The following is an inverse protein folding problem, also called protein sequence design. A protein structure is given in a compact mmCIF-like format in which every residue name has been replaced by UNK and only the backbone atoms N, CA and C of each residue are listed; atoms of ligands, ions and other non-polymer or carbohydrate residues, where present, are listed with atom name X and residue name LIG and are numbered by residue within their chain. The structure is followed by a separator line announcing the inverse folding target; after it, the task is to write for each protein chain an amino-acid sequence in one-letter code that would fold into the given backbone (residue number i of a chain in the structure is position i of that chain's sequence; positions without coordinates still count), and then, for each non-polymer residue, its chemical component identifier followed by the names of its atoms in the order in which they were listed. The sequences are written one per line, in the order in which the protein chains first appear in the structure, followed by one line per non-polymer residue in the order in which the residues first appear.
data_IF_464732549913
#
_entry.id   IF_464732549913
#
_cell.length_a   1.000
_cell.length_b   1.000
_cell.length_c   1.000
_cell.angle_alpha   90.00
_cell.angle_beta   90.00
_cell.angle_gamma   90.00
#
_symmetry.space_group_name_H-M   'P 1'
#
loop_
_entity.id
_entity.type
_entity.pdbx_description
1 polymer ?
#
# COMPACT_ATOMS: atom_id res chain seq x y z
N UNK A 1 -30.40 16.14 -23.59
CA UNK A 1 -29.25 15.22 -23.48
C UNK A 1 -30.29 13.94 -23.27
N UNK A 2 -29.94 12.80 -23.66
CA UNK A 2 -30.44 11.43 -23.62
C UNK A 2 -31.09 11.20 -22.08
N UNK A 3 -32.54 10.59 -21.86
CA UNK A 3 -32.44 10.08 -20.23
C UNK A 3 -32.02 9.09 -20.34
N UNK A 4 -31.20 8.94 -19.08
CA UNK A 4 -30.82 7.13 -18.73
C UNK A 4 -31.41 7.07 -17.59
N UNK A 5 -31.45 5.27 -17.94
CA UNK A 5 -32.17 4.18 -16.91
C UNK A 5 -30.90 3.02 -16.34
N UNK A 6 -30.64 3.34 -15.59
CA UNK A 6 -30.02 2.17 -15.29
C UNK A 6 -30.60 1.55 -14.41
N UNK A 7 -30.71 -0.28 -15.04
CA UNK A 7 -31.93 -1.25 -14.54
C UNK A 7 -30.51 -2.37 -14.21
N UNK A 8 -31.50 -2.72 -13.21
CA UNK A 8 -30.70 -3.89 -12.26
C UNK A 8 -31.12 -4.94 -11.73
N UNK A 9 -31.53 -6.24 -11.99
CA UNK A 9 -32.40 -7.19 -11.47
C UNK A 9 -31.67 -7.75 -10.48
N UNK A 10 -32.28 -8.07 -8.98
CA UNK A 10 -31.74 -7.97 -8.12
C UNK A 10 -31.50 -9.80 -7.89
N UNK A 11 -30.55 -10.27 -7.39
CA UNK A 11 -29.90 -11.55 -7.26
C UNK A 11 -29.38 -11.98 -5.79
N UNK A 12 -29.61 -13.00 -5.28
CA UNK A 12 -28.69 -13.60 -4.77
C UNK A 12 -27.36 -13.89 -4.26
N UNK A 13 -26.80 -14.18 -5.27
CA UNK A 13 -25.42 -14.33 -5.90
C UNK A 13 -24.92 -13.38 -6.28
N UNK A 14 -23.96 -12.29 -6.05
CA UNK A 14 -23.33 -11.30 -6.49
C UNK A 14 -22.25 -11.75 -7.77
N UNK A 15 -22.51 -12.78 -8.04
CA UNK A 15 -21.66 -13.27 -9.65
C UNK A 15 -22.25 -13.53 -10.68
N UNK A 16 -23.57 -13.05 -10.78
CA UNK A 16 -24.66 -13.04 -12.06
C UNK A 16 -25.22 -11.60 -11.60
N UNK A 17 -25.11 -11.01 -11.53
CA UNK A 17 -25.95 -9.56 -11.64
C UNK A 17 -25.90 -8.93 -13.10
N UNK A 18 -27.10 -9.31 -13.74
CA UNK A 18 -27.36 -8.55 -15.05
C UNK A 18 -27.47 -6.58 -15.10
N UNK A 19 -26.62 -5.95 -15.36
CA UNK A 19 -27.09 -4.55 -15.20
C UNK A 19 -26.83 -3.97 -16.56
N UNK A 20 -28.12 -3.30 -17.02
CA UNK A 20 -28.39 -3.15 -18.09
C UNK A 20 -28.80 -1.31 -18.08
N UNK A 21 -28.43 -0.43 -19.28
CA UNK A 21 -28.48 1.05 -19.30
C UNK A 21 -29.21 1.45 -20.79
N UNK A 22 -30.57 1.74 -20.04
CA UNK A 22 -31.76 2.06 -20.78
C UNK A 22 -31.60 3.36 -21.48
N UNK A 23 -31.84 3.97 -22.50
CA UNK A 23 -31.29 5.19 -22.95
C UNK A 23 -32.36 5.61 -23.65
N UNK A 24 -33.34 6.67 -23.49
CA UNK A 24 -34.72 7.32 -23.81
C UNK A 24 -34.16 9.02 -24.53
N UNK A 25 -34.69 8.99 -26.13
CA UNK A 25 -34.68 10.79 -25.78
C UNK A 25 -34.91 11.37 -24.62
N UNK A 26 -36.06 11.17 -24.34
CA UNK A 26 -37.12 12.12 -23.27
C UNK A 26 -37.55 11.22 -22.22
N UNK A 27 -37.81 11.62 -21.19
CA UNK A 27 -38.27 11.08 -20.15
C UNK A 27 -39.48 9.95 -20.51
N UNK A 28 -39.15 8.45 -20.57
CA UNK A 28 -40.14 7.70 -20.98
C UNK A 28 -41.53 7.16 -20.18
N UNK A 29 -42.23 7.04 -20.99
CA UNK A 29 -43.46 5.93 -20.15
C UNK A 29 -43.61 4.93 -19.84
N UNK A 30 -44.82 4.37 -18.72
CA UNK A 30 -44.36 3.15 -18.43
C UNK A 30 -44.54 2.53 -19.37
N UNK A 31 -45.45 2.58 -20.67
CA UNK A 31 -44.88 1.86 -21.88
C UNK A 31 -43.37 1.30 -22.35
N UNK A 32 -42.88 2.49 -22.63
CA UNK A 32 -41.80 2.55 -23.51
C UNK A 32 -40.47 1.77 -22.03
N UNK A 33 -40.93 1.85 -21.18
CA UNK A 33 -40.08 1.53 -19.98
C UNK A 33 -40.06 -0.16 -19.38
N UNK A 34 -41.22 -0.19 -19.58
CA UNK A 34 -41.75 -2.12 -19.40
C UNK A 34 -41.50 -2.41 -20.53
N UNK A 35 -41.39 -2.18 -21.93
CA UNK A 35 -41.20 -2.75 -23.23
C UNK A 35 -39.66 -3.29 -23.01
N UNK A 36 -38.89 -1.92 -22.83
CA UNK A 36 -37.63 -1.96 -22.63
C UNK A 36 -37.21 -3.42 -21.44
N UNK A 37 -37.33 -3.20 -20.37
CA UNK A 37 -37.09 -3.96 -19.75
C UNK A 37 -37.73 -5.49 -19.94
N UNK A 38 -39.05 -5.69 -20.13
CA UNK A 38 -39.76 -6.67 -20.80
C UNK A 38 -38.37 -7.61 -21.56
N UNK A 39 -38.42 -6.95 -22.76
CA UNK A 39 -36.91 -7.43 -23.67
C UNK A 39 -35.79 -7.45 -23.58
N UNK A 40 -35.29 -6.94 -22.78
CA UNK A 40 -34.02 -7.02 -21.93
C UNK A 40 -33.63 -7.57 -21.01
N UNK A 41 -34.72 -7.83 -20.27
CA UNK A 41 -34.27 -8.95 -18.90
C UNK A 41 -35.44 -10.38 -18.95
N UNK A 42 -35.97 -10.17 -20.38
CA UNK A 42 -37.10 -11.72 -20.48
C UNK A 42 -37.86 -11.62 -19.52
N UNK A 43 -38.54 -10.37 -19.40
CA UNK A 43 -40.05 -10.66 -17.95
C UNK A 43 -41.11 -10.19 -19.14
N UNK A 44 -42.31 -10.66 -18.81
CA UNK A 44 -43.51 -10.51 -19.62
C UNK A 44 -43.56 -9.07 -19.12
N UNK A 45 -44.33 -8.22 -19.94
CA UNK A 45 -44.66 -6.75 -20.15
C UNK A 45 -45.32 -6.14 -18.81
N UNK A 46 -46.95 -7.32 -19.10
CA UNK A 46 -47.29 -6.99 -17.58
C UNK A 46 -46.97 -7.90 -16.55
N UNK A 47 -45.71 -7.84 -16.34
CA UNK A 47 -45.46 -8.39 -14.90
C UNK A 47 -44.05 -7.85 -14.70
N UNK A 48 -43.96 -6.43 -14.90
CA UNK A 48 -42.91 -5.97 -15.01
C UNK A 48 -43.25 -4.79 -14.17
N UNK A 49 -41.82 -4.51 -12.88
CA UNK A 49 -41.89 -3.68 -12.09
C UNK A 49 -40.64 -3.14 -11.90
N UNK A 50 -40.53 -2.13 -11.04
CA UNK A 50 -39.09 -1.44 -10.60
C UNK A 50 -39.41 -0.63 -9.26
N UNK A 51 -38.45 -0.65 -8.23
CA UNK A 51 -38.11 -0.22 -7.41
C UNK A 51 -36.54 0.86 -7.72
N UNK A 52 -37.39 1.91 -7.07
CA UNK A 52 -36.33 2.86 -6.46
C UNK A 52 -35.62 2.56 -4.93
N UNK A 53 -34.24 2.84 -4.40
CA UNK A 53 -34.17 3.46 -3.49
C UNK A 53 -33.56 4.95 -3.86
N UNK A 54 -33.87 5.14 -2.32
CA UNK A 54 -33.02 6.45 -2.25
C UNK A 54 -32.32 6.33 -1.09
N UNK A 55 -30.91 6.94 -0.39
CA UNK A 55 -29.82 6.67 0.54
C UNK A 55 -30.21 7.55 1.76
N UNK A 56 -31.65 8.31 1.92
CA UNK A 56 -32.48 9.08 3.00
C UNK A 56 -33.57 8.75 3.21
N UNK A 57 -34.19 8.16 1.81
CA UNK A 57 -36.09 8.28 2.48
C UNK A 57 -36.62 7.16 1.88
N UNK A 58 -36.43 5.73 2.11
CA UNK A 58 -37.69 4.94 1.68
C UNK A 58 -37.03 3.88 0.43
N UNK A 59 -38.31 3.05 0.29
CA UNK A 59 -37.90 2.07 -1.04
C UNK A 59 -39.39 2.36 -1.63
N UNK A 60 -39.30 3.24 -3.00
CA UNK A 60 -40.73 3.21 -4.13
C UNK A 60 -40.48 1.83 -5.06
N UNK A 61 -41.98 1.69 -5.09
CA UNK A 61 -42.46 0.63 -6.16
C UNK A 61 -43.08 1.12 -7.00
N UNK A 62 -42.69 0.55 -8.34
CA UNK A 62 -43.27 1.82 -9.59
C UNK A 62 -44.00 0.10 -9.97
N UNK A 63 -45.18 0.41 -10.43
CA UNK A 63 -45.88 -0.74 -11.45
C UNK A 63 -46.46 -0.33 -12.93
N UNK A 64 -46.76 0.55 -12.90
CA UNK A 64 -47.74 1.69 -13.86
C UNK A 64 -47.68 3.28 -13.99
N UNK A 65 -48.06 3.87 -15.20
CA UNK A 65 -47.53 5.30 -15.35
C UNK A 65 -48.12 5.90 -14.36
N UNK A 66 -49.19 6.01 -13.70
CA UNK A 66 -49.71 6.76 -12.53
C UNK A 66 -48.04 6.85 -11.13
N UNK A 67 -48.06 5.58 -11.13
CA UNK A 67 -46.62 5.55 -10.08
C UNK A 67 -45.72 6.06 -10.83
N UNK A 68 -45.12 6.19 -11.53
CA UNK A 68 -44.07 6.69 -12.60
C UNK A 68 -43.88 8.26 -13.02
N UNK A 69 -45.12 8.70 -13.22
CA UNK A 69 -45.65 10.29 -13.03
C UNK A 69 -45.20 10.62 -11.70
N UNK A 70 -46.04 10.06 -10.74
CA UNK A 70 -45.90 10.76 -9.18
C UNK A 70 -44.43 10.90 -8.80
N UNK A 71 -43.60 9.77 -9.32
CA UNK A 71 -42.17 9.46 -9.01
C UNK A 71 -41.80 10.92 -9.53
N UNK A 72 -41.66 11.57 -10.84
CA UNK A 72 -41.08 12.42 -11.70
C UNK A 72 -41.94 13.80 -11.24
N UNK A 73 -42.52 13.51 -10.06
CA UNK A 73 -43.09 15.15 -9.59
C UNK A 73 -42.45 15.18 -8.25
N UNK A 74 -42.55 14.32 -7.48
CA UNK A 74 -41.49 13.93 -6.18
C UNK A 74 -39.95 14.39 -6.73
N UNK A 75 -39.48 13.33 -7.24
CA UNK A 75 -37.99 13.10 -7.82
C UNK A 75 -37.91 13.55 -8.78
N UNK A 76 -37.63 14.91 -9.13
CA UNK A 76 -37.12 16.05 -10.52
C UNK A 76 -35.34 15.61 -10.83
N UNK A 77 -35.15 14.65 -11.68
CA UNK A 77 -33.79 14.36 -11.83
C UNK A 77 -33.51 15.26 -12.96
N UNK A 78 -32.65 16.31 -12.75
CA UNK A 78 -31.88 17.74 -13.54
C UNK A 78 -30.54 16.79 -13.74
N UNK A 79 -30.11 15.64 -13.52
CA UNK A 79 -29.35 15.01 -13.96
C UNK A 79 -29.80 13.73 -15.13
N UNK A 80 -31.03 13.89 -15.61
CA UNK A 80 -31.51 12.83 -16.17
C UNK A 80 -30.98 11.03 -16.35
N UNK A 81 -30.58 11.36 -14.77
CA UNK A 81 -30.22 9.27 -14.44
C UNK A 81 -31.01 9.39 -13.42
N UNK A 82 -31.43 8.06 -13.51
CA UNK A 82 -31.74 7.16 -12.43
C UNK A 82 -31.64 5.87 -12.62
N UNK A 83 -31.89 5.04 -11.36
CA UNK A 83 -31.56 3.90 -11.07
C UNK A 83 -32.51 3.31 -10.82
N UNK A 84 -32.99 1.71 -10.84
CA UNK A 84 -33.89 0.92 -10.78
C UNK A 84 -33.71 -0.21 -10.13
N UNK A 85 -33.95 -1.35 -9.78
CA UNK A 85 -33.82 -2.42 -9.43
C UNK A 85 -35.22 -2.89 -9.91
N UNK A 86 -34.92 -3.95 -10.83
CA UNK A 86 -36.08 -4.45 -11.65
C UNK A 86 -36.34 -5.56 -10.84
N UNK A 87 -37.77 -5.70 -11.12
CA UNK A 87 -38.38 -6.89 -10.30
C UNK A 87 -39.58 -8.05 -11.70
N UNK A 88 -39.55 -9.05 -10.98
CA UNK A 88 -40.87 -9.67 -12.27
C UNK A 88 -42.10 -10.15 -11.00
N UNK A 89 -43.06 -9.06 -11.21
CA UNK A 89 -44.00 -9.19 -10.16
C UNK A 89 -44.68 -10.40 -9.85
N UNK A 90 -44.66 -11.22 -10.72
CA UNK A 90 -45.08 -13.00 -10.16
C UNK A 90 -44.13 -13.70 -9.67
N UNK A 91 -42.90 -13.00 -9.31
CA UNK A 91 -41.58 -13.95 -8.17
C UNK A 91 -41.28 -12.42 -7.97
N UNK A 92 -41.23 -11.52 -7.22
CA UNK A 92 -41.06 -10.55 -6.51
C UNK A 92 -39.77 -11.17 -5.33
N UNK A 93 -39.03 -10.28 -5.98
CA UNK A 93 -37.72 -10.19 -5.00
C UNK A 93 -37.53 -10.37 -3.39
N UNK A 94 -37.02 -10.88 -2.43
CA UNK A 94 -37.17 -10.21 -0.92
C UNK A 94 -37.02 -9.04 -0.66
N UNK A 95 -37.50 -8.35 0.30
CA UNK A 95 -36.71 -7.06 0.52
C UNK A 95 -35.48 -6.65 0.82
N UNK A 96 -34.79 -7.54 1.30
CA UNK A 96 -33.69 -7.84 1.88
C UNK A 96 -32.71 -8.15 0.43
N UNK A 97 -33.26 -9.02 -0.35
CA UNK A 97 -31.95 -9.18 -1.84
C UNK A 97 -31.99 -7.87 -2.29
N UNK A 98 -32.90 -6.78 -2.46
CA UNK A 98 -33.43 -5.38 -3.17
C UNK A 98 -32.55 -4.59 -2.70
N UNK A 99 -32.52 -4.38 -0.96
CA UNK A 99 -31.85 -3.52 -0.56
C UNK A 99 -30.47 -3.31 -0.66
N UNK A 100 -29.91 -4.89 -0.86
CA UNK A 100 -28.16 -5.45 -0.88
C UNK A 100 -27.95 -5.22 -2.54
N UNK A 101 -28.95 -5.03 -2.99
CA UNK A 101 -28.76 -5.12 -4.71
C UNK A 101 -27.62 -3.69 -5.13
N UNK A 102 -27.57 -2.89 -4.13
CA UNK A 102 -26.76 -1.29 -4.27
C UNK A 102 -25.78 -1.03 -3.44
N UNK A 103 -25.77 -2.13 -2.22
CA UNK A 103 -25.05 -1.81 -1.37
C UNK A 103 -23.75 -1.65 -1.48
N UNK A 104 -22.85 -2.01 -2.78
CA UNK A 104 -21.31 -2.02 -2.89
C UNK A 104 -21.31 -0.61 -4.13
N UNK A 105 -20.12 0.17 -3.50
CA UNK A 105 -19.83 1.19 -3.71
C UNK A 105 -19.96 1.50 -5.59
N UNK A 106 -21.20 1.85 -5.94
CA UNK A 106 -21.27 2.34 -7.38
C UNK A 106 -22.55 3.86 -7.34
N UNK A 107 -21.43 4.73 -7.33
CA UNK A 107 -21.68 6.32 -7.32
C UNK A 107 -22.27 6.56 -8.96
N UNK A 108 -23.17 7.44 -9.15
CA UNK A 108 -23.78 7.69 -10.09
C UNK A 108 -23.23 8.63 -11.09
N UNK A 109 -21.28 8.76 -10.63
CA UNK A 109 -20.69 9.74 -11.04
C UNK A 109 -20.32 9.48 -12.95
N UNK A 110 -20.25 7.57 -13.27
CA UNK A 110 -20.24 6.79 -14.28
C UNK A 110 -20.36 6.61 -15.60
N UNK A 111 -21.49 7.36 -15.87
CA UNK A 111 -22.43 7.52 -17.02
C UNK A 111 -22.55 8.25 -17.58
N UNK A 112 -21.92 9.48 -17.88
CA UNK A 112 -22.25 10.81 -19.02
C UNK A 112 -21.94 10.35 -20.08
N UNK A 113 -20.69 9.41 -20.21
CA UNK A 113 -19.41 9.69 -21.14
C UNK A 113 -19.65 8.39 -22.10
N UNK A 114 -20.35 7.26 -22.10
CA UNK A 114 -19.99 5.74 -22.80
C UNK A 114 -19.79 5.82 -24.24
N UNK A 115 -20.56 7.06 -25.06
CA UNK A 115 -19.97 6.47 -26.42
C UNK A 115 -18.93 7.72 -26.67
N UNK A 116 -18.44 8.72 -25.63
CA UNK A 116 -17.04 9.57 -25.72
C UNK A 116 -15.98 8.42 -24.69
N UNK A 117 -15.95 7.13 -24.23
CA UNK A 117 -14.98 6.80 -23.59
C UNK A 117 -14.45 6.27 -24.53
N UNK A 118 -12.96 6.42 -24.17
CA UNK A 118 -11.41 5.76 -24.63
C UNK A 118 -10.81 4.96 -23.88
N UNK A 119 -11.04 3.82 -23.49
CA UNK A 119 -10.25 3.02 -22.94
C UNK A 119 -8.77 2.88 -23.44
N UNK A 120 -7.43 3.49 -22.99
CA UNK A 120 -6.25 3.35 -23.40
C UNK A 120 -5.35 2.60 -22.55
N UNK A 121 -4.72 2.01 -22.51
CA UNK A 121 -3.73 1.25 -22.04
C UNK A 121 -2.40 1.66 -22.12
N UNK A 122 -1.74 1.87 -20.85
CA UNK A 122 -0.60 2.72 -20.93
C UNK A 122 0.20 1.91 -19.67
N UNK A 123 1.48 2.41 -20.26
CA UNK A 123 2.84 1.89 -19.09
C UNK A 123 3.62 2.45 -18.69
N UNK A 124 3.61 3.09 -17.68
CA UNK A 124 4.51 3.78 -17.25
C UNK A 124 6.30 2.82 -16.91
N UNK A 125 6.81 3.58 -18.31
CA UNK A 125 8.39 3.71 -18.26
C UNK A 125 9.22 2.99 -16.72
N UNK A 126 9.90 2.18 -16.31
CA UNK A 126 10.63 1.49 -15.58
C UNK A 126 10.14 2.00 -13.86
N UNK A 127 8.43 1.90 -14.15
CA UNK A 127 7.97 1.30 -13.13
C UNK A 127 6.74 0.70 -13.08
N UNK A 128 6.43 0.52 -14.50
CA UNK A 128 4.86 -0.24 -14.31
C UNK A 128 5.82 -1.82 -14.71
N UNK A 129 5.25 -3.35 -14.49
CA UNK A 129 4.88 -4.28 -14.53
C UNK A 129 4.17 -4.84 -15.57
N UNK A 130 3.32 -4.07 -15.40
CA UNK A 130 2.04 -4.39 -15.99
C UNK A 130 1.49 -3.41 -16.41
N UNK A 131 0.59 -3.56 -18.33
CA UNK A 131 0.34 -2.51 -18.40
C UNK A 131 -1.23 -1.92 -18.06
N UNK A 132 -1.86 -0.89 -17.73
CA UNK A 132 -2.76 -0.39 -16.72
C UNK A 132 -4.04 0.32 -17.79
N UNK A 133 -5.40 -0.07 -17.35
CA UNK A 133 -6.06 0.75 -18.28
C UNK A 133 -6.79 2.16 -17.97
N UNK A 134 -6.89 2.77 -18.55
CA UNK A 134 -6.93 4.31 -18.04
C UNK A 134 -8.14 4.71 -19.38
N UNK A 135 -9.48 5.03 -18.32
CA UNK A 135 -11.16 5.10 -18.97
C UNK A 135 -11.08 6.92 -19.49
N UNK A 136 -11.19 7.37 -20.48
CA UNK A 136 -11.18 8.56 -20.43
C UNK A 136 -11.94 9.37 -22.13
N UNK A 137 -12.27 10.21 -22.00
CA UNK A 137 -13.51 10.98 -23.03
C UNK A 137 -12.63 11.62 -24.61
N UNK A 138 -12.78 10.63 -25.51
CA UNK A 138 -12.33 11.50 -26.56
C UNK A 138 -12.07 12.74 -26.70
N UNK A 139 -12.99 13.14 -26.61
CA UNK A 139 -13.06 14.78 -26.52
C UNK A 139 -12.18 15.49 -25.64
N UNK A 140 -11.67 14.63 -24.50
CA UNK A 140 -10.60 15.13 -23.69
C UNK A 140 -9.40 15.27 -24.13
N UNK A 141 -8.44 16.32 -23.57
CA UNK A 141 -7.04 16.85 -24.09
C UNK A 141 -6.18 15.54 -23.34
N UNK A 142 -5.06 15.65 -24.00
CA UNK A 142 -3.47 14.89 -23.34
C UNK A 142 -3.99 15.11 -21.82
N UNK A 143 -3.76 16.22 -21.94
CA UNK A 143 -3.55 17.08 -19.86
C UNK A 143 -4.89 16.42 -19.66
N UNK A 144 -5.65 16.18 -19.68
CA UNK A 144 -6.38 15.24 -18.85
C UNK A 144 -6.47 14.31 -18.45
N UNK A 145 -5.77 13.46 -19.57
CA UNK A 145 -5.16 11.79 -19.65
C UNK A 145 -3.57 11.85 -18.89
N UNK A 146 -3.21 12.80 -18.71
CA UNK A 146 -2.20 12.68 -17.28
C UNK A 146 -2.84 12.95 -16.09
N UNK A 147 -3.49 14.07 -15.72
CA UNK A 147 -4.29 13.66 -14.32
C UNK A 147 -5.03 12.52 -14.18
N UNK A 148 -5.58 11.58 -15.28
CA UNK A 148 -6.43 10.38 -14.78
C UNK A 148 -5.57 9.14 -15.01
N UNK A 149 -4.42 9.48 -15.37
CA UNK A 149 -3.44 8.72 -15.48
C UNK A 149 -2.80 8.71 -13.79
N UNK A 150 -2.42 10.19 -13.39
CA UNK A 150 -2.10 10.38 -11.96
C UNK A 150 -2.50 9.87 -10.72
N UNK A 151 -4.06 10.55 -11.08
CA UNK A 151 -5.52 9.81 -10.19
C UNK A 151 -5.36 7.81 -9.94
N UNK A 152 -4.82 7.63 -11.17
CA UNK A 152 -4.99 5.68 -11.53
C UNK A 152 -3.60 5.23 -10.42
N UNK A 153 -2.51 6.06 -10.96
CA UNK A 153 -1.66 5.78 -9.80
C UNK A 153 -1.16 6.96 -9.30
N UNK A 154 -1.92 7.21 -8.19
CA UNK A 154 -1.53 8.25 -7.16
C UNK A 154 -0.11 7.56 -6.29
N UNK A 155 0.19 6.99 -5.66
CA UNK A 155 1.04 6.47 -5.01
C UNK A 155 2.05 6.42 -5.73
N UNK A 156 2.24 6.23 -7.21
CA UNK A 156 3.71 6.39 -7.95
C UNK A 156 4.06 8.06 -8.26
N UNK A 157 2.95 8.68 -8.37
CA UNK A 157 3.30 10.42 -8.88
C UNK A 157 2.92 11.03 -7.54
N UNK A 158 2.86 10.79 -6.37
CA UNK A 158 2.46 11.55 -5.49
C UNK A 158 3.11 12.75 -5.46
N UNK A 159 3.88 12.64 -5.47
CA UNK A 159 5.14 14.00 -5.50
C UNK A 159 5.37 14.68 -6.52
N UNK A 160 4.84 14.24 -7.99
CA UNK A 160 5.10 14.53 -9.52
C UNK A 160 3.65 15.08 -9.78
N UNK A 161 4.07 16.67 -10.40
CA UNK A 161 3.01 17.23 -10.93
C UNK A 161 2.72 17.02 -11.93
N UNK A 162 0.98 16.83 -12.84
CA UNK A 162 0.85 15.65 -13.93
C UNK A 162 1.36 16.48 -14.93
N UNK A 163 1.10 17.80 -15.24
CA UNK A 163 2.04 18.36 -16.11
C UNK A 163 3.18 18.59 -16.74
N UNK A 164 4.29 17.81 -15.57
CA UNK A 164 5.22 17.12 -15.60
C UNK A 164 5.74 15.75 -16.51
N UNK A 165 4.53 15.49 -16.79
CA UNK A 165 4.53 13.80 -17.34
C UNK A 165 4.48 13.44 -18.50
N UNK A 166 5.53 13.19 -19.45
CA UNK A 166 5.41 13.17 -20.77
C UNK A 166 5.07 11.63 -21.04
N UNK A 167 4.03 11.77 -22.25
CA UNK A 167 2.78 10.94 -22.96
C UNK A 167 3.53 10.51 -24.18
N UNK A 168 3.53 9.42 -24.68
CA UNK A 168 4.45 9.02 -25.89
C UNK A 168 3.51 7.95 -26.69
N UNK A 169 2.31 8.18 -27.78
CA UNK A 169 1.89 7.60 -28.34
C UNK A 169 2.46 5.79 -29.27
N UNK A 170 2.28 4.96 -29.21
CA UNK A 170 3.08 4.30 -29.93
C UNK A 170 1.96 3.80 -31.47
N UNK A 171 2.55 4.36 -32.56
CA UNK A 171 2.42 3.91 -33.82
C UNK A 171 3.10 3.00 -34.70
N UNK A 172 2.90 2.09 -35.00
CA UNK A 172 1.80 0.92 -33.88
C UNK A 172 1.66 0.59 -33.35
N UNK A 173 0.22 0.28 -32.03
CA UNK A 173 0.35 0.02 -31.14
C UNK A 173 0.38 -1.43 -30.93
N UNK A 174 1.61 -1.73 -30.01
CA UNK A 174 2.11 -3.11 -29.33
C UNK A 174 0.91 -4.05 -28.54
N UNK A 175 0.77 -5.29 -29.32
CA UNK A 175 -0.02 -6.08 -29.12
C UNK A 175 0.60 -6.91 -27.51
N UNK A 176 -0.84 -7.45 -26.99
CA UNK A 176 -0.32 -7.92 -25.58
C UNK A 176 0.96 -9.01 -25.42
N UNK A 177 1.32 -9.98 -26.14
CA UNK A 177 2.06 -10.98 -26.30
C UNK A 177 2.89 -10.33 -26.73
N UNK A 178 3.73 -9.50 -27.47
CA UNK A 178 5.03 -8.73 -27.54
C UNK A 178 5.64 -7.99 -26.53
N UNK A 179 4.77 -7.20 -25.48
CA UNK A 179 4.97 -6.41 -24.68
C UNK A 179 5.95 -6.65 -23.72
N UNK A 180 6.31 -7.62 -23.04
CA UNK A 180 7.09 -8.58 -22.37
C UNK A 180 8.73 -8.37 -23.10
N UNK A 181 9.14 -8.66 -24.57
CA UNK A 181 10.02 -8.73 -25.61
C UNK A 181 10.43 -7.37 -26.24
N UNK A 182 8.99 -6.15 -26.47
CA UNK A 182 9.59 -4.96 -27.07
C UNK A 182 10.09 -4.21 -25.69
N UNK A 183 9.63 -4.28 -24.67
CA UNK A 183 9.36 -2.86 -23.35
C UNK A 183 10.50 -3.60 -22.57
N UNK A 184 11.07 -4.91 -22.86
CA UNK A 184 11.93 -5.48 -21.23
C UNK A 184 13.72 -4.81 -21.45
N UNK A 185 13.55 -4.35 -22.72
CA UNK A 185 15.13 -3.53 -22.83
C UNK A 185 15.33 -1.91 -22.98
N UNK A 186 13.83 -1.15 -22.92
CA UNK A 186 13.94 0.14 -23.09
C UNK A 186 13.89 0.76 -22.28
N UNK A 187 14.90 1.55 -22.23
CA UNK A 187 15.27 2.69 -21.42
C UNK A 187 15.15 3.96 -21.43
N UNK A 188 14.27 3.88 -22.96
CA UNK A 188 13.85 5.70 -23.94
C UNK A 188 12.64 5.59 -24.45
N UNK A 189 11.35 6.14 -24.59
CA UNK A 189 10.33 5.87 -25.27
C UNK A 189 10.58 5.88 -26.69
N UNK A 190 11.79 6.98 -27.27
CA UNK A 190 12.56 6.94 -28.61
C UNK A 190 12.87 5.70 -29.45
N UNK A 191 13.44 4.49 -28.51
CA UNK A 191 13.75 3.54 -28.88
C UNK A 191 12.59 2.77 -29.25
N UNK A 192 11.59 2.81 -28.97
CA UNK A 192 10.51 1.77 -29.77
C UNK A 192 10.26 2.60 -30.90
N UNK A 193 10.08 1.55 -32.15
CA UNK A 193 9.86 2.40 -33.58
C UNK A 193 8.57 2.74 -33.78
N UNK A 194 7.89 3.86 -33.94
CA UNK A 194 6.96 4.99 -34.36
C UNK A 194 6.63 5.13 -32.74
N UNK A 195 7.20 5.32 -31.98
CA UNK A 195 7.20 6.11 -30.66
C UNK A 195 6.52 7.79 -30.68
N UNK A 196 5.71 8.37 -30.92
CA UNK A 196 5.52 10.14 -30.86
C UNK A 196 5.11 10.77 -29.66
N UNK A 197 5.37 11.49 -29.53
CA UNK A 197 5.09 12.45 -28.45
C UNK A 197 4.25 12.82 -28.19
N UNK A 198 3.11 12.78 -27.60
CA UNK A 198 2.08 13.62 -27.29
C UNK A 198 1.90 15.12 -26.76
N UNK A 199 1.26 16.13 -27.56
CA UNK A 199 1.36 17.63 -26.91
C UNK A 199 0.36 17.54 -25.79
N UNK A 200 0.11 18.43 -24.77
CA UNK A 200 -0.60 18.40 -23.60
C UNK A 200 -1.99 18.91 -24.19
N UNK A 201 -2.28 20.00 -25.24
CA UNK A 201 -3.26 20.70 -25.70
C UNK A 201 -4.20 19.67 -26.80
N UNK A 202 -3.59 18.69 -27.75
CA UNK A 202 -4.25 17.69 -28.49
C UNK A 202 -5.10 16.90 -28.19
N UNK A 203 -6.46 17.01 -28.77
CA UNK A 203 -7.46 16.16 -28.32
C UNK A 203 -6.79 14.66 -28.94
N UNK A 204 -7.99 13.61 -27.62
CA UNK A 204 -7.58 12.32 -27.81
C UNK A 204 -7.75 11.37 -29.34
N UNK A 205 -8.95 12.09 -29.54
CA UNK A 205 -9.88 11.99 -31.08
C UNK A 205 -8.72 12.50 -31.76
N UNK A 206 -8.16 13.06 -31.91
CA UNK A 206 -6.60 13.16 -33.23
C UNK A 206 -5.30 12.35 -33.24
N UNK A 207 -5.81 11.37 -32.32
CA UNK A 207 -4.72 10.43 -31.95
C UNK A 207 -5.24 9.06 -31.57
N UNK A 208 -6.32 8.78 -31.48
CA UNK A 208 -6.64 7.88 -30.93
C UNK A 208 -7.86 7.31 -31.47
N UNK A 209 -8.33 7.85 -33.00
CA UNK A 209 -9.57 7.58 -33.84
C UNK A 209 -10.13 6.18 -33.93
N UNK A 210 -9.09 5.22 -33.81
CA UNK A 210 -9.77 3.80 -33.95
C UNK A 210 -8.55 3.07 -32.54
N UNK A 211 -9.09 2.59 -31.66
CA UNK A 211 -8.46 2.07 -30.38
C UNK A 211 -8.51 0.55 -30.61
N UNK A 212 -6.96 -0.32 -30.52
CA UNK A 212 -7.43 -1.40 -31.09
C UNK A 212 -7.20 -2.45 -29.57
N UNK A 213 -8.17 -2.99 -29.07
CA UNK A 213 -8.39 -3.80 -27.70
C UNK A 213 -7.31 -4.89 -28.18
N UNK A 214 -6.65 -4.80 -26.54
CA UNK A 214 -5.54 -6.07 -26.14
C UNK A 214 -4.14 -5.77 -26.39
N UNK A 215 -4.05 -3.98 -27.14
CA UNK A 215 -3.06 -3.53 -27.42
C UNK A 215 -2.36 -2.76 -26.10
N UNK A 216 -0.94 -2.23 -25.88
CA UNK A 216 -0.36 -1.23 -25.28
C UNK A 216 -0.47 -0.41 -26.45
N UNK A 217 -1.03 0.95 -25.41
CA UNK A 217 -1.23 2.43 -26.74
C UNK A 217 -0.34 3.39 -26.23
N UNK A 218 -0.03 3.64 -24.97
CA UNK A 218 0.61 4.90 -24.14
C UNK A 218 1.91 4.58 -23.56
N UNK A 219 3.28 5.19 -23.77
CA UNK A 219 4.55 4.96 -22.61
C UNK A 219 4.37 6.36 -21.82
N UNK A 220 4.27 6.56 -20.91
CA UNK A 220 4.23 7.74 -19.95
C UNK A 220 5.55 7.42 -19.14
N UNK A 221 6.10 8.70 -19.62
CA UNK A 221 7.65 9.03 -19.10
C UNK A 221 7.44 10.04 -17.67
N UNK A 222 7.83 10.31 -16.96
CA UNK A 222 8.24 10.22 -15.33
C UNK A 222 9.23 11.71 -15.46
N UNK A 223 9.43 12.76 -15.51
CA UNK A 223 10.27 13.89 -15.61
C UNK A 223 11.47 13.40 -14.67
N UNK A 224 12.66 13.55 -15.32
CA UNK A 224 14.09 13.01 -14.61
C UNK A 224 14.20 13.95 -13.19
N UNK A 225 14.71 13.64 -12.38
CA UNK A 225 14.30 14.33 -11.29
C UNK A 225 15.70 14.84 -11.05
N UNK A 226 15.09 16.16 -11.07
CA UNK A 226 16.09 17.39 -10.85
C UNK A 226 17.05 17.56 -10.00
N UNK A 227 18.22 16.73 -9.74
CA UNK A 227 19.12 17.12 -8.86
C UNK A 227 20.39 17.72 -9.42
N UNK A 228 20.85 19.06 -8.73
CA UNK A 228 21.86 20.10 -9.12
C UNK A 228 23.21 19.16 -9.98
N UNK A 229 23.98 20.31 -11.24
CA UNK A 229 25.19 19.43 -11.98
C UNK A 229 26.22 18.77 -11.15
N UNK A 230 26.67 18.10 -11.00
CA UNK A 230 28.08 17.28 -10.90
C UNK A 230 28.30 16.18 -11.83
N UNK A 231 29.04 16.40 -12.62
CA UNK A 231 30.63 15.86 -13.57
C UNK A 231 29.86 14.18 -14.05
N UNK A 232 29.32 13.65 -14.90
CA UNK A 232 29.49 12.07 -16.19
C UNK A 232 30.36 11.63 -15.26
N UNK A 233 30.21 10.26 -14.86
CA UNK A 233 30.87 8.88 -15.37
C UNK A 233 30.05 7.56 -15.20
N UNK A 234 30.16 7.44 -16.63
CA UNK A 234 29.22 6.20 -17.15
C UNK A 234 29.85 4.65 -16.31
N UNK A 235 28.97 4.54 -15.77
CA UNK A 235 28.70 2.79 -15.90
C UNK A 235 27.82 2.48 -14.91
N UNK A 236 26.12 1.94 -15.54
CA UNK A 236 26.12 0.31 -14.83
C UNK A 236 24.69 0.79 -13.90
N UNK A 237 23.36 0.71 -14.43
CA UNK A 237 22.58 0.17 -13.68
C UNK A 237 22.39 -0.23 -12.18
N UNK A 238 21.87 0.57 -11.62
CA UNK A 238 20.99 -0.05 -10.21
C UNK A 238 20.18 1.75 -10.08
N UNK A 239 19.06 1.48 -10.15
CA UNK A 239 18.27 2.46 -9.28
C UNK A 239 18.02 2.34 -8.02
N UNK A 240 18.87 2.89 -7.65
CA UNK A 240 19.24 3.18 -5.43
C UNK A 240 17.70 3.21 -5.40
N UNK A 241 17.55 2.38 -4.30
CA UNK A 241 17.20 2.20 -2.94
C UNK A 241 17.65 3.35 -2.36
N UNK A 242 17.17 4.12 -2.53
CA UNK A 242 17.73 5.45 -1.40
C UNK A 242 17.67 5.29 -0.27
N UNK A 243 18.59 4.72 0.55
CA UNK A 243 18.95 4.30 2.29
C UNK A 243 19.13 5.75 2.80
N UNK A 244 18.83 6.42 3.62
CA UNK A 244 18.63 7.39 4.48
C UNK A 244 20.45 7.54 4.51
N UNK A 245 21.29 8.33 4.55
CA UNK A 245 22.81 8.67 4.71
C UNK A 245 22.58 7.95 6.41
N UNK A 246 22.17 8.51 7.38
CA UNK A 246 22.54 8.39 8.40
C UNK A 246 22.40 6.52 8.75
N UNK A 247 21.50 5.90 8.08
CA UNK A 247 21.30 4.83 8.13
C UNK A 247 22.69 3.78 7.54
N UNK A 248 22.77 4.28 6.22
CA UNK A 248 24.25 3.95 5.64
C UNK A 248 25.82 4.27 6.55
N UNK A 249 25.55 5.34 7.47
CA UNK A 249 26.42 6.05 8.34
C UNK A 249 26.84 4.81 9.39
N UNK A 250 25.44 4.74 10.28
CA UNK A 250 25.08 3.96 11.31
C UNK A 250 25.84 2.21 10.53
N UNK A 251 25.66 1.80 9.32
CA UNK A 251 25.67 0.58 8.63
C UNK A 251 27.80 0.51 8.63
N UNK A 252 27.95 1.62 8.14
CA UNK A 252 29.52 1.70 8.48
C UNK A 252 30.28 1.83 9.47
N UNK A 253 29.64 2.62 10.52
CA UNK A 253 30.11 2.55 12.15
C UNK A 253 30.02 1.62 12.70
N UNK A 254 29.36 0.15 12.52
CA UNK A 254 29.22 -0.70 13.31
C UNK A 254 30.08 -2.07 12.09
N UNK A 255 29.53 -2.04 11.01
CA UNK A 255 30.37 -2.94 10.10
C UNK A 255 31.27 -2.87 9.66
N UNK A 256 31.64 -1.95 9.16
CA UNK A 256 32.90 -1.59 8.56
C UNK A 256 34.41 -1.33 9.26
N UNK A 257 33.75 -0.10 10.09
CA UNK A 257 34.62 0.19 11.26
C UNK A 257 34.59 -0.42 12.66
N UNK A 258 33.84 -1.21 12.75
CA UNK A 258 33.47 -1.86 14.09
C UNK A 258 33.72 -1.19 15.42
N UNK A 259 33.22 -0.40 15.37
CA UNK A 259 32.81 0.70 16.42
C UNK A 259 31.65 0.66 17.65
N UNK A 260 32.02 -0.13 18.38
CA UNK A 260 31.00 -0.14 19.62
C UNK A 260 29.90 0.84 19.88
N UNK A 261 28.77 0.79 19.69
CA UNK A 261 27.98 1.67 20.38
C UNK A 261 27.56 1.85 21.21
N UNK A 262 27.74 0.46 21.93
CA UNK A 262 27.89 0.38 23.29
C UNK A 262 28.69 1.25 24.52
N UNK A 263 27.54 1.84 25.54
CA UNK A 263 28.45 2.70 26.28
C UNK A 263 28.01 2.28 27.69
N UNK A 264 29.28 2.41 28.94
CA UNK A 264 28.55 2.13 30.33
C UNK A 264 28.74 3.90 30.63
N UNK A 265 27.47 4.02 31.42
CA UNK A 265 27.17 5.15 32.05
C UNK A 265 26.77 5.41 33.33
N UNK A 266 27.13 6.05 34.27
CA UNK A 266 27.66 6.09 35.65
C UNK A 266 26.23 6.38 36.11
N UNK A 267 25.21 5.71 37.03
CA UNK A 267 24.31 6.27 37.84
C UNK A 267 24.68 7.29 38.75
N UNK A 268 24.55 8.41 38.86
CA UNK A 268 24.19 9.42 39.39
C UNK A 268 23.07 9.45 40.39
N UNK A 269 23.36 9.28 41.85
CA UNK A 269 22.47 9.14 42.80
C UNK A 269 22.58 10.43 43.78
N UNK A 270 20.88 10.40 43.98
CA UNK A 270 20.95 11.83 45.05
C UNK A 270 21.36 10.95 46.72
N UNK A 271 22.37 12.14 47.38
CA UNK A 271 22.51 11.82 48.78
C UNK A 271 21.70 11.22 49.29
N UNK A 272 20.27 11.55 49.43
CA UNK A 272 19.13 10.89 49.81
C UNK A 272 18.47 9.63 49.77
N UNK A 273 19.40 8.61 48.53
CA UNK A 273 19.03 8.10 48.09
C UNK A 273 17.83 6.69 48.96
N UNK A 274 16.90 5.82 49.12
CA UNK A 274 16.69 5.18 49.52
C UNK A 274 17.31 3.94 50.03
N UNK A 275 17.83 3.67 51.13
CA UNK A 275 18.85 2.67 52.26
C UNK A 275 17.95 1.53 51.76
N UNK A 276 19.04 0.39 51.65
CA UNK A 276 19.11 -1.08 51.02
C UNK A 276 18.51 -1.40 49.49
N UNK A 277 18.62 -0.63 48.54
CA UNK A 277 18.50 -1.08 47.41
C UNK A 277 19.88 -1.02 46.50
N UNK A 278 20.04 -2.23 46.10
CA UNK A 278 21.55 -2.78 45.27
C UNK A 278 20.98 -2.24 43.92
N UNK A 279 21.54 -1.46 43.58
CA UNK A 279 21.23 -0.60 41.79
C UNK A 279 23.03 -0.89 41.67
N UNK A 280 23.52 -1.62 40.42
CA UNK A 280 24.57 -1.47 39.84
C UNK A 280 24.95 0.04 39.80
N UNK A 281 26.55 0.32 40.20
CA UNK A 281 26.87 1.74 39.65
C UNK A 281 26.99 2.19 38.36
N UNK A 282 26.83 1.25 37.54
CA UNK A 282 27.38 1.41 36.02
C UNK A 282 25.91 0.57 35.52
N UNK A 283 25.30 1.42 34.15
CA UNK A 283 24.26 0.50 33.15
C UNK A 283 25.05 0.80 32.14
N UNK A 284 24.30 -0.05 30.77
CA UNK A 284 24.88 -0.07 29.72
C UNK A 284 23.75 0.28 28.67
N UNK A 285 24.41 1.61 27.64
CA UNK A 285 23.45 2.32 26.77
C UNK A 285 24.07 2.15 25.20
N UNK A 286 23.01 2.20 24.43
CA UNK A 286 23.06 1.51 23.43
C UNK A 286 23.05 3.09 22.23
N UNK A 287 24.13 3.89 21.81
CA UNK A 287 24.15 5.52 21.35
C UNK A 287 24.40 4.92 19.87
N UNK A 288 24.54 6.72 19.04
CA UNK A 288 25.33 6.44 17.64
C UNK A 288 23.97 5.72 17.12
N UNK A 289 22.38 5.30 17.62
CA UNK A 289 21.77 4.98 16.26
C UNK A 289 21.26 5.86 15.28
N UNK A 290 20.44 5.65 14.23
CA UNK A 290 19.67 7.04 13.41
C UNK A 290 19.31 7.27 14.01
N UNK A 291 18.87 8.87 13.54
CA UNK A 291 17.68 9.77 14.14
C UNK A 291 16.30 9.40 13.70
N UNK A 292 16.57 8.17 12.86
CA UNK A 292 15.36 7.74 11.79
C UNK A 292 14.89 6.58 12.99
N UNK A 293 15.94 6.12 13.57
CA UNK A 293 15.53 4.72 14.48
C UNK A 293 15.13 5.49 16.08
N UNK A 294 16.15 6.28 16.72
CA UNK A 294 15.80 6.95 17.67
C UNK A 294 16.74 8.16 18.06
N UNK A 295 16.22 9.05 18.87
CA UNK A 295 16.88 10.15 18.93
C UNK A 295 17.79 10.74 20.42
N UNK A 296 17.68 10.00 20.87
CA UNK A 296 18.71 9.93 22.56
C UNK A 296 19.59 8.82 22.76
N UNK A 297 19.66 7.61 22.00
CA UNK A 297 20.07 6.26 22.85
C UNK A 297 19.44 5.57 23.46
N UNK A 298 19.39 4.01 23.86
CA UNK A 298 18.51 3.10 24.41
C UNK A 298 19.40 2.56 25.63
N UNK A 299 18.38 2.27 26.22
CA UNK A 299 18.82 1.47 27.85
C UNK A 299 19.26 -0.09 27.51
N UNK A 300 20.49 -0.59 27.76
CA UNK A 300 20.35 -1.71 27.27
C UNK A 300 20.10 -2.77 28.80
N UNK A 301 18.90 -2.86 28.41
CA UNK A 301 18.21 -4.14 29.69
C UNK A 301 18.90 -5.32 29.99
N UNK A 302 19.04 -5.90 31.30
CA UNK A 302 19.36 -7.33 31.26
C UNK A 302 18.64 -8.53 30.40
N UNK A 303 17.35 -8.18 30.75
CA UNK A 303 16.19 -9.00 29.61
C UNK A 303 16.75 -8.81 28.43
N UNK A 304 17.51 -7.92 27.55
CA UNK A 304 18.13 -8.15 26.34
C UNK A 304 18.78 -9.03 26.20
N UNK A 305 19.87 -9.60 27.30
CA UNK A 305 21.03 -10.34 26.45
C UNK A 305 20.20 -11.89 27.08
N UNK A 306 19.64 -11.70 28.27
CA UNK A 306 18.76 -12.78 28.56
C UNK A 306 17.52 -13.82 27.49
N UNK A 307 17.17 -12.42 26.80
CA UNK A 307 16.52 -12.61 25.23
C UNK A 307 17.14 -13.37 24.32
N UNK A 308 18.15 -12.77 24.30
CA UNK A 308 19.23 -12.83 22.92
C UNK A 308 19.86 -14.46 23.28
N UNK A 309 20.32 -14.74 24.07
CA UNK A 309 20.89 -15.94 24.33
C UNK A 309 19.42 -17.15 24.49
N UNK A 310 18.47 -16.96 25.01
CA UNK A 310 16.92 -17.47 24.39
C UNK A 310 16.47 -17.74 22.80
N UNK A 311 17.34 -16.89 22.53
CA UNK A 311 16.92 -16.96 20.89
C UNK A 311 17.70 -17.47 20.71
N UNK A 312 18.86 -17.80 20.34
CA UNK A 312 19.83 -18.24 19.54
C UNK A 312 20.05 -19.69 20.60
N UNK A 313 19.20 -20.08 21.24
CA UNK A 313 19.52 -21.52 22.17
C UNK A 313 17.94 -22.22 20.88
N UNK A 314 17.17 -21.60 21.25
CA UNK A 314 15.64 -22.06 19.87
C UNK A 314 15.96 -22.08 18.88
N UNK A 315 17.03 -21.37 18.20
CA UNK A 315 16.68 -21.18 16.90
C UNK A 315 17.19 -22.60 16.05
N UNK A 316 17.82 -23.65 16.75
CA UNK A 316 18.21 -24.71 15.72
C UNK A 316 16.50 -25.46 15.59
N UNK A 317 15.60 -25.15 16.45
CA UNK A 317 14.32 -26.43 16.92
C UNK A 317 13.15 -25.06 16.27
N UNK A 318 13.15 -23.51 16.05
CA UNK A 318 12.37 -22.88 15.14
C UNK A 318 12.54 -21.93 14.24
N UNK A 319 11.42 -21.52 13.72
CA UNK A 319 11.40 -20.33 11.96
C UNK A 319 11.27 -19.49 12.67
N UNK A 320 10.64 -19.30 14.01
CA UNK A 320 10.43 -17.86 14.61
C UNK A 320 10.82 -17.68 16.01
N UNK A 321 10.91 -16.68 16.42
CA UNK A 321 10.49 -15.98 17.83
C UNK A 321 9.95 -14.65 18.36
N UNK A 322 8.19 -14.46 18.71
CA UNK A 322 7.72 -13.58 19.14
C UNK A 322 8.21 -13.17 20.18
N UNK A 323 8.48 -12.00 20.40
CA UNK A 323 8.87 -11.56 22.05
C UNK A 323 7.27 -10.53 22.10
N UNK A 324 6.64 -10.91 22.76
CA UNK A 324 5.37 -10.10 23.69
C UNK A 324 6.05 -9.64 25.17
N UNK A 325 4.67 -8.84 25.34
CA UNK A 325 4.86 -7.98 26.31
C UNK A 325 4.32 -6.68 26.29
N UNK A 326 4.35 -6.05 27.54
CA UNK A 326 3.22 -4.72 27.86
C UNK A 326 3.92 -3.79 26.83
N UNK A 327 3.05 -2.64 26.73
CA UNK A 327 3.27 -1.68 25.71
C UNK A 327 4.23 -1.04 26.60
N UNK A 328 5.32 -0.30 25.79
CA UNK A 328 6.28 0.51 26.63
C UNK A 328 7.35 -0.23 27.13
N UNK A 329 7.05 -1.69 27.50
CA UNK A 329 8.75 -2.41 28.03
C UNK A 329 9.78 -2.72 27.19
N UNK A 330 9.80 -1.92 26.11
CA UNK A 330 11.25 -1.39 24.99
C UNK A 330 11.46 -3.13 24.30
N UNK A 331 10.27 -3.89 23.86
CA UNK A 331 10.21 -4.60 22.62
C UNK A 331 11.16 -4.02 21.52
N UNK A 332 10.66 -2.81 20.91
CA UNK A 332 10.89 -2.35 20.17
C UNK A 332 12.97 -1.84 20.20
N UNK A 333 12.87 -1.43 21.34
CA UNK A 333 14.34 -0.90 21.75
C UNK A 333 15.25 -2.39 21.98
N UNK A 334 14.81 -3.64 21.94
CA UNK A 334 15.15 -4.94 21.83
C UNK A 334 15.72 -5.18 20.38
N UNK A 335 14.97 -4.78 19.42
CA UNK A 335 15.18 -5.11 18.18
C UNK A 335 16.62 -4.15 17.64
N UNK A 336 16.65 -3.04 17.99
CA UNK A 336 17.81 -1.89 17.98
C UNK A 336 19.07 -3.06 18.50
N UNK A 337 19.22 -3.30 19.91
CA UNK A 337 19.99 -3.79 20.58
C UNK A 337 20.23 -5.11 19.65
N UNK A 338 19.41 -5.92 19.22
CA UNK A 338 19.65 -7.16 18.46
C UNK A 338 20.37 -6.72 17.29
N UNK A 339 20.41 -5.88 16.61
CA UNK A 339 20.89 -5.22 14.86
C UNK A 339 21.89 -5.09 15.22
N UNK A 340 22.30 -3.71 16.55
CA UNK A 340 23.45 -3.67 16.58
C UNK A 340 24.54 -4.43 16.80
N UNK A 341 23.99 -5.70 17.47
CA UNK A 341 24.92 -6.82 17.83
C UNK A 341 25.34 -7.70 16.97
N UNK A 342 24.35 -7.75 15.88
CA UNK A 342 24.52 -8.70 14.41
C UNK A 342 25.08 -7.64 13.51
N UNK A 343 25.04 -6.82 13.47
CA UNK A 343 25.88 -5.89 12.45
C UNK A 343 27.36 -5.89 13.12
N UNK A 344 28.13 -6.12 14.52
CA UNK A 344 29.36 -5.95 14.82
C UNK A 344 29.51 -7.44 14.55
N UNK A 345 28.96 -8.37 14.52
CA UNK A 345 29.47 -10.13 14.30
C UNK A 345 28.95 -9.79 12.62
N UNK A 346 29.17 -8.66 11.91
CA UNK A 346 29.12 -9.29 10.88
C UNK A 346 28.44 -10.06 9.67
N UNK A 347 26.91 -10.19 10.75
CA UNK A 347 25.85 -11.37 10.26
C UNK A 347 25.05 -9.94 9.53
N UNK A 348 24.02 -11.00 8.16
CA UNK A 348 23.45 -10.53 7.28
C UNK A 348 22.31 -10.44 8.23
N UNK A 349 21.75 -9.19 8.30
CA UNK A 349 20.21 -9.03 8.97
C UNK A 349 19.27 -7.57 7.98
N UNK A 350 17.96 -8.41 8.24
CA UNK A 350 16.81 -7.26 7.43
C UNK A 350 16.26 -7.33 8.90
N UNK A 351 15.84 -5.59 8.95
CA UNK A 351 15.45 -4.71 9.97
C UNK A 351 14.11 -4.14 9.10
N UNK A 352 12.40 -4.89 9.62
CA UNK A 352 11.30 -3.31 9.30
C UNK A 352 11.10 -3.12 10.54
N UNK A 353 11.25 -1.18 10.14
CA UNK A 353 11.41 -0.64 11.37
C UNK A 353 8.87 -0.51 11.36
N UNK A 354 8.77 -0.50 9.81
CA UNK A 354 7.26 -0.06 9.73
C UNK A 354 7.40 -0.88 8.11
N UNK A 355 6.05 -0.48 8.06
CA UNK A 355 5.76 -1.16 6.11
C UNK A 355 6.42 -0.65 5.03
N UNK A 356 7.25 0.80 5.59
CA UNK A 356 7.93 1.18 4.52
C UNK A 356 9.36 1.32 3.96
N UNK A 357 9.61 1.21 5.37
CA UNK A 357 11.33 1.11 5.93
C UNK A 357 11.86 -0.47 5.78
N UNK A 358 11.87 -1.02 5.22
CA UNK A 358 12.32 -2.34 5.23
C UNK A 358 14.10 -1.85 5.08
N UNK A 359 15.24 -2.23 5.40
CA UNK A 359 16.33 -2.56 5.49
C UNK A 359 17.15 -3.53 5.15
N UNK A 360 18.26 -4.17 4.49
CA UNK A 360 19.03 -5.16 4.63
C UNK A 360 20.28 -4.68 4.79
N UNK A 361 20.66 -5.30 5.65
CA UNK A 361 22.26 -4.98 6.32
C UNK A 361 23.07 -6.33 5.77
N UNK A 362 24.30 -6.00 5.16
CA UNK A 362 25.07 -7.01 4.46
C UNK A 362 26.58 -6.75 4.24
N UNK A 363 27.50 -7.36 4.02
CA UNK A 363 28.56 -7.46 3.41
C UNK A 363 28.94 -6.39 2.38
N UNK A 364 28.05 -6.11 1.60
CA UNK A 364 27.89 -5.54 0.48
C UNK A 364 27.81 -3.81 0.68
N UNK A 365 27.03 -3.64 1.77
CA UNK A 365 26.08 -2.46 1.96
C UNK A 365 24.93 -2.97 2.53
N UNK A 366 24.08 -1.65 2.92
CA UNK A 366 22.66 -1.60 3.05
C UNK A 366 21.85 -1.01 2.15
N UNK A 367 20.63 -1.96 1.77
CA UNK A 367 19.85 -1.39 0.73
C UNK A 367 18.23 -1.84 1.39
N UNK A 368 17.54 -0.92 0.48
CA UNK A 368 16.11 -0.49 1.10
C UNK A 368 15.29 -2.43 0.74
N UNK A 369 14.18 -2.35 1.05
CA UNK A 369 13.67 -3.70 0.61
C UNK A 369 11.84 -3.37 0.25
N UNK A 370 11.64 -3.60 -0.75
CA UNK A 370 10.33 -3.73 -1.08
C UNK A 370 9.81 -4.74 -0.72
N UNK A 371 8.31 -4.47 0.17
CA UNK A 371 7.60 -5.23 0.70
C UNK A 371 7.04 -5.88 -0.06
N UNK A 372 7.68 -6.62 -1.01
CA UNK A 372 6.38 -7.51 -1.89
C UNK A 372 7.69 -8.49 -2.33
N UNK A 373 9.06 -8.13 -2.52
CA UNK A 373 9.88 -8.89 -3.67
C UNK A 373 11.10 -9.15 -2.66
N UNK A 374 11.87 -10.38 -1.92
CA UNK A 374 13.02 -9.96 -1.90
C UNK A 374 14.07 -10.43 -3.04
N UNK A 375 15.05 -9.58 -3.07
CA UNK A 375 15.99 -9.31 -4.62
C UNK A 375 16.51 -10.90 -4.49
N UNK A 376 16.62 -11.66 -5.53
CA UNK A 376 17.16 -12.96 -5.80
C UNK A 376 18.55 -12.75 -5.27
N UNK A 377 19.52 -11.85 -5.51
CA UNK A 377 20.63 -11.58 -5.09
C UNK A 377 21.12 -11.38 -3.38
N UNK A 378 20.11 -11.56 -2.38
CA UNK A 378 20.04 -12.06 -1.36
C UNK A 378 20.48 -13.19 -0.67
N UNK A 379 21.33 -13.96 0.18
CA UNK A 379 21.94 -14.86 0.48
C UNK A 379 21.22 -14.95 1.89
N UNK A 380 20.37 -15.88 1.61
CA UNK A 380 18.88 -15.84 3.15
C UNK A 380 19.54 -16.97 4.10
N UNK A 381 20.49 -17.77 3.17
CA UNK A 381 20.95 -18.50 4.87
C UNK A 381 21.76 -17.96 5.86
N UNK A 382 21.60 -18.36 7.10
CA UNK A 382 22.15 -17.31 8.06
C UNK A 382 21.33 -16.22 8.45
N UNK A 383 20.38 -15.02 7.76
CA UNK A 383 19.98 -13.69 7.89
C UNK A 383 18.74 -13.79 8.71
N UNK A 384 19.19 -12.88 9.81
CA UNK A 384 17.70 -12.64 10.65
C UNK A 384 17.24 -11.75 10.07
N UNK A 385 15.79 -11.80 9.91
CA UNK A 385 14.76 -10.60 9.76
C UNK A 385 14.14 -10.10 11.27
N UNK A 386 14.51 -9.06 11.29
CA UNK A 386 13.54 -8.02 13.12
C UNK A 386 12.65 -7.31 12.43
N UNK A 387 11.74 -7.34 13.02
CA UNK A 387 10.27 -7.34 12.44
C UNK A 387 9.72 -6.70 14.21
N UNK A 388 9.46 -5.35 13.66
CA UNK A 388 8.56 -4.63 14.38
C UNK A 388 7.14 -4.26 14.25
N UNK A 389 5.98 -5.13 14.84
CA UNK A 389 4.82 -5.17 14.27
C UNK A 389 3.91 -4.10 15.22
N UNK A 390 4.02 -2.89 14.68
CA UNK A 390 3.17 -2.13 14.78
C UNK A 390 1.54 -1.74 14.96
N UNK A 391 0.92 -1.43 15.45
CA UNK A 391 -1.03 -1.64 15.33
C UNK A 391 -1.50 -0.86 13.90
N UNK A 392 -0.55 -0.79 12.91
CA UNK A 392 -1.14 -0.22 11.55
C UNK A 392 -0.55 -1.55 10.32
N UNK A 393 0.48 -1.97 10.74
CA UNK A 393 1.59 -2.35 9.92
C UNK A 393 1.42 -3.96 10.05
N UNK A 394 0.81 -4.72 9.09
CA UNK A 394 0.79 -6.18 8.39
C UNK A 394 2.51 -6.33 8.56
N UNK A 395 2.71 -7.52 9.12
CA UNK A 395 4.24 -8.22 8.42
C UNK A 395 4.14 -8.14 7.08
N UNK A 396 5.36 -7.57 6.53
CA UNK A 396 5.76 -7.63 4.63
C UNK A 396 5.46 -9.18 4.22
N UNK A 397 4.51 -9.59 3.21
CA UNK A 397 4.45 -10.59 2.59
C UNK A 397 6.01 -11.43 2.35
N UNK A 398 6.71 -10.28 1.87
CA UNK A 398 7.90 -11.09 2.24
C UNK A 398 8.71 -11.90 3.17
N UNK A 399 8.33 -12.00 4.48
CA UNK A 399 8.31 -12.68 5.59
C UNK A 399 7.60 -13.56 5.61
N UNK A 400 6.24 -14.04 4.70
CA UNK A 400 5.89 -15.13 5.30
C UNK A 400 5.47 -15.82 3.71
N UNK A 401 6.40 -15.91 3.39
CA UNK A 401 6.88 -17.11 2.51
C UNK A 401 7.37 -18.54 2.69
N UNK A 402 6.63 -19.33 2.16
CA UNK A 402 6.73 -20.51 3.15
C UNK A 402 8.06 -21.04 2.77
N UNK A 403 8.80 -21.96 3.49
CA UNK A 403 9.92 -22.54 3.12
C UNK A 403 11.32 -21.68 3.39
N UNK A 404 10.53 -20.30 3.64
CA UNK A 404 12.33 -19.46 3.38
C UNK A 404 13.01 -19.56 4.34
N UNK A 405 14.42 -19.60 4.10
CA UNK A 405 15.84 -20.00 5.05
C UNK A 405 15.82 -18.78 6.03
N UNK A 406 14.95 -17.74 6.01
CA UNK A 406 14.82 -16.24 6.78
C UNK A 406 14.31 -17.15 8.49
N UNK A 407 14.84 -16.42 9.48
CA UNK A 407 14.73 -16.98 10.71
C UNK A 407 14.37 -15.45 11.22
N UNK A 408 13.25 -15.50 11.89
CA UNK A 408 12.10 -13.76 12.11
C UNK A 408 12.28 -14.49 13.76
N UNK A 409 12.45 -12.44 14.07
CA UNK A 409 12.65 -12.29 15.38
C UNK A 409 11.64 -10.86 15.38
N UNK A 410 10.32 -11.35 16.37
CA UNK A 410 9.24 -10.58 15.45
C UNK A 410 8.64 -9.42 17.45
N UNK A 411 8.78 -8.74 17.37
CA UNK A 411 8.28 -7.62 18.56
C UNK A 411 6.95 -7.29 17.92
N UNK A 412 6.44 -7.51 18.76
CA UNK A 412 5.10 -7.58 19.05
C UNK A 412 3.88 -7.31 20.11
N UNK A 413 2.99 -6.27 20.54
CA UNK A 413 2.03 -6.76 21.21
C UNK A 413 1.54 -7.77 21.44
N UNK A 414 1.07 -8.45 23.00
CA UNK A 414 0.45 -9.56 22.87
C UNK A 414 -0.97 -10.12 22.31
N UNK A 415 -1.20 -9.53 21.34
CA UNK A 415 -2.53 -9.44 20.42
C UNK A 415 -2.12 -10.37 19.58
N UNK A 416 -2.51 -11.61 19.34
CA UNK A 416 -2.53 -12.71 18.07
C UNK A 416 -2.81 -12.47 16.72
N UNK A 417 -3.56 -11.37 16.54
CA UNK A 417 -4.10 -10.80 15.27
C UNK A 417 -2.57 -10.15 14.69
N UNK A 418 -1.90 -9.94 15.21
CA UNK A 418 -0.31 -9.19 14.64
C UNK A 418 1.05 -10.46 13.75
N UNK A 419 0.73 -11.75 14.33
CA UNK A 419 1.66 -12.21 14.31
C UNK A 419 0.93 -13.76 13.86
N UNK A 420 -0.57 -14.11 14.43
CA UNK A 420 -0.85 -15.23 13.91
C UNK A 420 -0.79 -15.57 12.24
N UNK A 421 -0.45 -14.79 11.20
CA UNK A 421 0.41 -15.41 9.93
C UNK A 421 1.38 -16.25 10.02
N UNK A 422 2.24 -15.61 10.40
CA UNK A 422 3.57 -16.12 11.04
C UNK A 422 3.42 -17.62 11.45
N UNK A 423 2.81 -17.60 12.35
CA UNK A 423 2.39 -19.16 13.63
C UNK A 423 1.54 -19.78 12.51
N UNK A 424 0.66 -19.21 10.88
CA UNK A 424 0.27 -20.21 10.10
C UNK A 424 1.33 -20.40 8.87
N UNK A 425 1.55 -19.48 8.40
CA UNK A 425 3.12 -19.73 7.63
C UNK A 425 4.45 -20.08 7.63
N UNK A 426 4.93 -19.83 9.05
CA UNK A 426 6.02 -20.64 9.19
C UNK A 426 6.52 -21.22 10.81
N UNK A 427 5.37 -22.52 10.91
CA UNK A 427 6.13 -22.77 11.52
C UNK A 427 6.89 -23.80 11.83
N UNK A 428 7.73 -24.23 13.18
CA UNK A 428 7.14 -23.53 14.89
C UNK A 428 8.16 -22.40 15.16
N UNK A 429 7.23 -21.74 15.54
CA UNK A 429 7.08 -20.84 15.93
C UNK A 429 7.51 -20.56 17.99
N UNK A 430 8.43 -19.73 18.62
CA UNK A 430 8.13 -19.47 20.00
C UNK A 430 7.73 -18.30 20.28
N UNK A 431 7.24 -18.13 21.32
CA UNK A 431 6.76 -16.91 22.32
C UNK A 431 7.62 -16.68 23.24
N UNK A 432 8.33 -16.12 23.39
CA UNK A 432 9.47 -14.87 24.53
C UNK A 432 8.56 -13.80 24.81
N UNK A 433 8.18 -14.23 26.21
CA UNK A 433 7.64 -13.42 27.43
C UNK A 433 8.16 -12.39 27.92
N UNK A 434 8.24 -11.02 27.27
CA UNK A 434 9.66 -10.04 27.98
C UNK A 434 8.86 -9.95 29.05
N UNK A 435 10.19 -9.73 29.86
CA UNK A 435 9.96 -9.59 31.69
C UNK A 435 9.46 -7.81 31.84
N UNK A 436 9.13 -7.68 33.11
CA UNK A 436 8.83 -5.82 33.23
C UNK A 436 9.82 -5.55 34.24
N UNK A 437 10.06 -4.21 33.55
CA UNK A 437 11.31 -3.72 34.57
C UNK A 437 11.21 -4.20 36.13
N UNK A 438 12.37 -4.67 36.21
CA UNK A 438 12.94 -4.55 37.72
C UNK A 438 13.41 -3.11 38.36
N UNK A 439 13.25 -3.21 39.74
CA UNK A 439 13.53 -1.76 40.72
C UNK A 439 14.69 -1.49 40.06
N UNK A 440 16.22 -1.74 39.87
CA UNK A 440 17.55 -1.37 39.32
C UNK A 440 16.88 -0.53 38.38
N UNK A 441 16.40 -1.24 37.02
CA UNK A 441 16.09 -0.83 35.58
C UNK A 441 15.44 0.12 35.85
N UNK A 442 14.06 0.68 36.37
CA UNK A 442 13.72 1.75 36.87
C UNK A 442 14.32 3.12 37.40
N UNK A 443 15.37 2.59 38.23
CA UNK A 443 16.10 3.94 39.32
C UNK A 443 17.17 4.12 37.33
N UNK A 444 17.69 3.45 36.74
CA UNK A 444 18.86 3.60 35.55
C UNK A 444 18.00 4.24 34.66
N UNK A 445 16.58 3.95 34.23
CA UNK A 445 15.89 4.54 33.12
C UNK A 445 16.27 6.21 33.90
N UNK A 446 15.58 6.32 34.97
CA UNK A 446 15.28 8.09 35.49
C UNK A 446 16.70 8.48 35.42
N UNK A 447 17.60 8.37 35.96
CA UNK A 447 19.14 8.70 35.78
C UNK A 447 19.26 8.80 34.10
N UNK A 448 19.06 7.65 32.62
CA UNK A 448 19.72 8.01 31.88
C UNK A 448 18.46 8.77 31.06
N UNK A 449 17.22 9.50 31.53
CA UNK A 449 16.51 10.43 31.03
C UNK A 449 16.58 11.79 31.54
N UNK A 450 17.26 11.88 32.62
CA UNK A 450 18.14 13.34 33.38
C UNK A 450 18.98 13.75 32.49
N UNK A 451 19.83 12.73 32.16
CA UNK A 451 21.01 12.82 31.46
C UNK A 451 20.92 13.29 30.23
N UNK A 452 19.39 12.75 29.28
CA UNK A 452 19.48 13.28 28.34
C UNK A 452 18.56 14.74 28.06
N UNK A 453 18.13 15.12 29.45
CA UNK A 453 17.01 16.13 29.30
C UNK A 453 18.65 16.97 28.89
N UNK A 454 19.59 16.94 29.99
CA UNK A 454 21.16 17.94 30.12
C UNK A 454 21.59 18.07 29.10
N UNK A 455 21.36 17.03 28.12
CA UNK A 455 22.49 17.09 26.94
C UNK A 455 21.39 17.88 26.08
N UNK A 456 20.46 17.75 25.58
CA UNK A 456 19.47 18.64 24.74
C UNK A 456 19.23 20.27 25.17
N UNK A 457 19.20 20.32 26.51
CA UNK A 457 19.07 21.76 26.83
C UNK A 457 20.80 22.46 26.44
N UNK A 458 21.95 21.81 26.31
CA UNK A 458 22.63 22.07 26.03
C UNK A 458 23.32 22.01 24.30
N UNK A 459 22.19 21.35 23.49
CA UNK A 459 22.59 21.56 22.07
C UNK A 459 21.62 22.50 21.31
N UNK A 460 20.92 23.04 22.35
CA UNK A 460 20.72 24.75 22.25
C UNK A 460 20.33 25.83 21.82
N UNK A 461 21.65 25.80 23.03
CA UNK A 461 22.82 26.75 22.73
C UNK A 461 23.73 26.89 22.20
#
# INVERSE_FOLDING_TARGET
MPFVVKLKKASASAELTQIILARFDARPSWGDLASKIAEEFSISSNNVGVVFLDEAEGKLTLKNEQELQSFYEIFDPSSGKIKFVVQDLQTPDSPKTISSTWSGSSNLSDLSNADDQLTLFCWVLNVSNNPFAVDIGKSMTVGHLKKAIKKKKERTFEVIESDTLELWKLSPPIPSAEIDTKLRDVQNPQQIPGCVKLNDIDELSEHFSSVRRKHLHIIVEAPPTHEPPTKRRRQSAEVINEVEEDVIAFWDDLWVASKNPIRQETVQRDPNCLEDVDVPVTFDVLHGLPVSFTTGGILIRSEYKSAEEGIESNRPHVNAVVIVGHPGIGKSSFLFYLLARRLLARKPTIFQRDAKSIYFFSATGVRRLSRDTVPRSVELSETWALLDAKQEDKIAPIFLIDRSSLFLVIASSPRRSRWGDVEHYRPPVKIWLMEPFGLEELIQAQVFLITLCCYDVQRIF
#
